data_IF_372101533313
#
_entry.id   IF_372101533313
#
_cell.length_a   1.000
_cell.length_b   1.000
_cell.length_c   1.000
_cell.angle_alpha   90.00
_cell.angle_beta   90.00
_cell.angle_gamma   90.00
#
_symmetry.space_group_name_H-M   'P 1'
#
loop_
_entity.id
_entity.type
_entity.pdbx_description
1 polymer ?
#
# COMPACT_ATOMS: atom_id res chain seq x y z
N UNK A 1 9.97 -14.30 -1.00
CA UNK A 1 10.22 -13.93 -0.21
C UNK A 1 8.39 -13.72 0.21
N UNK A 2 8.33 -14.61 1.82
CA UNK A 2 6.87 -14.23 1.92
C UNK A 2 6.24 -12.95 2.91
N UNK A 3 5.93 -12.31 1.67
CA UNK A 3 4.95 -10.99 2.49
C UNK A 3 4.36 -10.92 3.47
N UNK A 4 4.72 -10.21 4.03
CA UNK A 4 3.40 -10.41 5.67
C UNK A 4 2.57 -10.01 5.77
N UNK A 5 2.07 -9.22 5.08
CA UNK A 5 0.34 -8.95 4.43
C UNK A 5 -0.36 -9.75 3.86
N UNK A 6 0.12 -11.06 3.34
CA UNK A 6 -0.58 -12.14 3.27
C UNK A 6 -1.37 -12.82 4.09
N UNK A 7 -0.97 -12.28 5.51
CA UNK A 7 -1.60 -12.26 6.75
C UNK A 7 -2.88 -12.05 6.55
N UNK A 8 -3.48 -11.29 6.58
CA UNK A 8 -4.68 -10.11 6.58
C UNK A 8 -5.91 -11.27 5.77
N UNK A 9 -5.19 -11.71 4.86
CA UNK A 9 -6.21 -12.79 4.41
C UNK A 9 -6.63 -13.73 5.22
N UNK A 10 -5.28 -14.24 5.82
CA UNK A 10 -6.23 -14.99 7.18
C UNK A 10 -7.03 -14.27 8.49
N UNK A 11 -6.49 -12.82 8.63
CA UNK A 11 -7.16 -12.34 9.45
C UNK A 11 -8.66 -12.08 9.02
N UNK A 12 -8.94 -11.38 7.75
CA UNK A 12 -10.47 -11.37 7.00
C UNK A 12 -10.73 -12.72 6.80
N UNK A 13 -10.32 -13.53 6.68
CA UNK A 13 -11.10 -15.36 6.85
C UNK A 13 -12.00 -15.53 8.10
N UNK A 14 -11.42 -15.12 9.10
CA UNK A 14 -11.38 -15.51 10.48
C UNK A 14 -12.81 -14.93 11.30
N UNK A 15 -13.51 -13.44 10.99
CA UNK A 15 -14.65 -13.24 11.55
C UNK A 15 -15.92 -13.67 10.68
N UNK A 16 -15.28 -13.84 9.26
CA UNK A 16 -16.54 -14.87 8.17
C UNK A 16 -16.27 -16.36 8.70
N UNK A 17 -15.47 -16.72 9.13
CA UNK A 17 -15.58 -18.05 9.83
C UNK A 17 -16.35 -18.52 10.73
N UNK A 18 -15.98 -17.81 11.94
CA UNK A 18 -16.98 -17.59 13.17
C UNK A 18 -18.12 -17.25 13.17
N UNK A 19 -18.49 -16.13 12.39
CA UNK A 19 -20.10 -16.03 12.00
C UNK A 19 -20.78 -16.45 11.30
N UNK A 20 -19.92 -17.43 10.00
CA UNK A 20 -20.41 -18.53 9.21
C UNK A 20 -20.65 -19.72 10.23
N UNK A 21 -19.98 -20.21 10.87
CA UNK A 21 -19.77 -21.31 11.45
C UNK A 21 -21.26 -21.69 12.23
N UNK A 22 -21.97 -20.78 12.77
CA UNK A 22 -23.21 -20.99 13.54
C UNK A 22 -24.36 -21.72 12.57
N UNK A 23 -24.48 -21.14 10.82
CA UNK A 23 -25.20 -21.64 9.72
C UNK A 23 -24.95 -22.85 9.20
N UNK A 24 -23.34 -22.77 9.11
CA UNK A 24 -22.52 -24.14 8.80
C UNK A 24 -23.06 -25.23 9.55
N UNK A 25 -23.07 -24.74 10.82
CA UNK A 25 -23.01 -26.35 11.91
C UNK A 25 -24.54 -26.82 12.00
N UNK A 26 -25.62 -26.07 11.59
CA UNK A 26 -26.83 -26.37 11.70
C UNK A 26 -27.32 -27.00 10.35
N UNK A 27 -26.25 -26.58 8.89
CA UNK A 27 -26.38 -27.05 7.63
C UNK A 27 -25.82 -28.33 7.53
N UNK A 28 -24.71 -28.22 8.23
CA UNK A 28 -23.94 -29.68 7.80
C UNK A 28 -23.99 -30.87 8.91
N UNK A 29 -23.94 -31.87 8.60
CA UNK A 29 -24.29 -33.29 9.49
C UNK A 29 -22.20 -33.57 9.81
N UNK A 30 -21.73 -32.60 9.52
CA UNK A 30 -20.01 -32.38 10.27
C UNK A 30 -20.30 -31.86 11.70
N UNK A 31 -19.45 -33.00 12.27
CA UNK A 31 -19.36 -32.67 13.72
C UNK A 31 -18.35 -31.29 13.70
N UNK A 32 -18.76 -30.54 14.93
CA UNK A 32 -17.80 -29.70 15.23
C UNK A 32 -16.48 -29.48 15.34
N UNK A 33 -16.18 -31.05 16.62
CA UNK A 33 -14.92 -31.34 16.19
C UNK A 33 -14.09 -31.54 15.12
N UNK A 34 -14.57 -32.19 14.12
CA UNK A 34 -13.96 -31.88 12.93
C UNK A 34 -13.52 -30.86 11.99
N UNK A 35 -14.48 -29.65 12.09
CA UNK A 35 -14.27 -28.46 11.85
C UNK A 35 -13.19 -27.79 12.76
N UNK A 36 -13.07 -27.21 13.86
CA UNK A 36 -12.21 -27.64 14.62
C UNK A 36 -10.62 -28.22 14.26
N UNK A 37 -10.87 -29.18 14.16
CA UNK A 37 -9.55 -29.75 13.99
C UNK A 37 -8.92 -29.64 12.44
N UNK A 38 -10.18 -29.49 11.47
CA UNK A 38 -9.34 -29.16 10.30
C UNK A 38 -8.79 -27.36 10.45
N UNK A 39 -9.51 -26.93 11.16
CA UNK A 39 -9.34 -25.28 10.92
C UNK A 39 -8.02 -24.94 11.68
N UNK A 40 -7.84 -25.96 12.68
CA UNK A 40 -6.33 -25.84 13.70
C UNK A 40 -5.24 -25.97 12.83
N UNK A 41 -5.71 -27.38 11.88
CA UNK A 41 -4.14 -28.01 10.89
C UNK A 41 -4.42 -26.81 9.90
N UNK A 42 -5.45 -25.99 9.18
CA UNK A 42 -5.21 -25.33 8.20
C UNK A 42 -4.19 -24.11 8.66
N UNK A 43 -4.55 -23.67 10.23
CA UNK A 43 -3.72 -22.36 11.19
C UNK A 43 -1.98 -22.44 11.37
N UNK A 44 -1.90 -24.18 11.77
CA UNK A 44 -0.60 -25.10 11.95
C UNK A 44 0.17 -24.72 10.48
N UNK A 45 -0.47 -25.05 9.42
CA UNK A 45 0.01 -25.32 7.60
C UNK A 45 0.23 -23.72 7.62
N UNK A 46 -0.16 -22.94 7.86
CA UNK A 46 -0.04 -20.89 7.82
C UNK A 46 0.96 -20.82 8.43
N UNK A 47 1.56 -21.09 9.55
CA UNK A 47 2.03 -20.77 10.55
C UNK A 47 3.64 -21.25 10.40
N UNK A 48 3.50 -22.55 10.18
CA UNK A 48 5.43 -23.67 9.90
C UNK A 48 6.17 -22.51 9.21
N UNK A 49 5.84 -22.07 7.50
CA UNK A 49 6.47 -21.69 7.37
C UNK A 49 7.32 -20.29 7.74
N UNK A 50 6.79 -20.09 8.68
CA UNK A 50 7.36 -18.44 9.49
C UNK A 50 7.73 -19.30 10.90
N UNK A 51 7.21 -20.41 11.14
CA UNK A 51 8.33 -20.61 12.22
C UNK A 51 9.39 -21.21 11.85
N UNK A 52 9.44 -22.14 11.40
CA UNK A 52 11.20 -22.10 10.43
C UNK A 52 11.42 -21.11 9.65
N UNK A 53 11.66 -20.17 9.18
CA UNK A 53 12.16 -18.69 8.92
C UNK A 53 12.24 -18.17 10.63
N UNK A 54 11.71 -18.03 11.47
CA UNK A 54 11.53 -17.53 12.48
C UNK A 54 13.21 -18.23 13.54
N UNK A 55 13.43 -19.80 13.22
CA UNK A 55 14.48 -20.43 13.56
C UNK A 55 15.51 -20.81 13.07
N UNK A 56 15.26 -19.83 11.56
CA UNK A 56 16.11 -19.51 10.33
C UNK A 56 17.07 -18.76 11.10
N UNK A 57 16.77 -17.29 11.11
CA UNK A 57 17.19 -15.93 11.34
C UNK A 57 17.26 -15.94 12.55
N UNK A 58 16.83 -16.90 13.52
CA UNK A 58 17.08 -16.92 14.87
C UNK A 58 18.93 -17.68 15.36
N UNK A 59 19.17 -18.69 14.37
CA UNK A 59 20.12 -19.50 14.30
C UNK A 59 20.85 -18.79 13.64
N UNK A 60 20.98 -18.16 12.67
CA UNK A 60 21.93 -17.45 12.09
C UNK A 60 22.61 -15.92 12.23
N UNK A 61 21.16 -15.19 12.07
CA UNK A 61 21.60 -13.84 12.53
C UNK A 61 21.24 -13.24 13.82
N UNK A 62 20.89 -14.48 14.86
CA UNK A 62 20.44 -14.04 16.52
C UNK A 62 19.69 -13.02 16.13
N UNK A 63 18.49 -13.16 15.63
CA UNK A 63 17.78 -12.13 15.52
C UNK A 63 16.07 -12.85 15.40
N UNK A 64 15.64 -12.51 16.48
CA UNK A 64 13.52 -12.65 16.25
C UNK A 64 13.10 -12.11 14.99
N UNK A 65 13.10 -12.63 13.74
CA UNK A 65 12.78 -11.98 13.08
C UNK A 65 11.55 -13.29 11.82
N UNK A 66 10.10 -13.14 12.76
CA UNK A 66 9.48 -14.17 12.23
C UNK A 66 8.92 -14.01 10.81
N UNK A 67 8.57 -12.35 10.31
CA UNK A 67 8.36 -11.55 8.95
C UNK A 67 9.38 -11.35 8.37
N UNK A 68 9.25 -10.58 7.53
CA UNK A 68 10.39 -9.76 6.89
C UNK A 68 11.43 -8.31 7.85
N UNK A 69 12.16 -7.59 7.68
CA UNK A 69 12.67 -7.24 8.64
C UNK A 69 11.69 -5.53 8.40
N UNK A 70 12.15 -4.58 9.40
CA UNK A 70 10.92 -3.58 9.79
C UNK A 70 11.35 -2.94 8.67
N UNK A 71 12.86 -2.80 8.43
CA UNK A 71 13.12 -2.04 7.06
C UNK A 71 14.08 -2.98 6.04
N UNK A 72 13.59 -2.90 5.16
CA UNK A 72 13.60 -3.47 3.93
C UNK A 72 15.69 -3.39 3.76
N UNK A 73 16.15 -3.02 4.51
CA UNK A 73 17.72 -2.10 4.17
C UNK A 73 18.31 -3.85 4.66
N UNK A 74 20.02 -3.57 4.25
CA UNK A 74 20.60 -5.07 4.46
C UNK A 74 21.40 -4.89 5.96
N UNK A 75 21.88 -5.65 6.80
CA UNK A 75 22.66 -5.36 8.12
C UNK A 75 23.24 -3.88 8.81
N UNK A 76 23.92 -3.95 7.40
CA UNK A 76 24.70 -2.56 7.59
C UNK A 76 24.40 -1.10 6.82
N UNK A 77 23.53 -1.44 5.81
CA UNK A 77 22.53 -0.47 5.55
C UNK A 77 22.47 0.51 6.73
N UNK A 78 22.60 2.32 6.47
CA UNK A 78 22.06 2.92 7.85
C UNK A 78 20.11 2.69 7.17
N UNK A 79 19.54 2.87 8.30
CA UNK A 79 17.97 3.59 8.33
C UNK A 79 17.65 5.11 8.56
N UNK A 80 17.34 5.75 7.62
CA UNK A 80 16.82 7.03 7.64
C UNK A 80 15.38 7.18 7.87
N UNK A 81 15.04 7.04 9.50
CA UNK A 81 13.77 7.65 10.17
C UNK A 81 13.28 8.95 9.44
N UNK A 82 14.30 9.49 10.03
CA UNK A 82 14.18 11.02 9.81
C UNK A 82 12.88 11.72 8.32
N UNK A 83 13.86 11.13 7.57
CA UNK A 83 13.95 11.39 6.17
C UNK A 83 12.76 10.74 5.61
N UNK A 84 12.36 9.44 6.03
CA UNK A 84 10.98 9.08 5.97
C UNK A 84 10.18 9.60 6.47
N UNK A 85 10.14 9.78 7.19
CA UNK A 85 9.03 10.68 8.26
C UNK A 85 8.85 12.19 7.51
N UNK A 86 9.45 12.85 7.37
CA UNK A 86 9.67 13.80 6.77
C UNK A 86 8.62 13.81 5.66
N UNK A 87 9.59 12.80 4.53
CA UNK A 87 8.53 12.21 3.09
C UNK A 87 7.22 11.95 3.82
N UNK A 88 6.92 11.30 4.63
CA UNK A 88 5.12 11.09 4.95
C UNK A 88 4.86 12.27 5.26
N UNK A 89 4.77 13.34 5.88
CA UNK A 89 4.40 14.53 5.95
C UNK A 89 3.29 15.03 4.93
N UNK A 90 4.05 14.44 3.51
CA UNK A 90 3.90 15.34 2.52
C UNK A 90 3.74 14.95 1.12
N UNK A 91 4.53 13.66 1.30
CA UNK A 91 4.20 12.48 -0.47
C UNK A 91 3.06 11.73 -0.41
N UNK A 92 2.49 12.17 -1.24
CA UNK A 92 1.04 11.72 -1.93
C UNK A 92 1.10 11.18 -3.09
N UNK A 93 1.90 11.13 -3.76
CA UNK A 93 1.48 10.51 -5.16
C UNK A 93 3.10 10.13 -5.71
N UNK A 94 2.58 8.88 -6.59
CA UNK A 94 3.70 7.89 -7.23
C UNK A 94 5.32 8.92 -7.65
N UNK A 95 4.59 10.08 -8.30
CA UNK A 95 5.81 11.12 -8.91
C UNK A 95 7.03 11.38 -7.97
N UNK A 96 6.28 11.90 -6.54
CA UNK A 96 6.91 12.33 -5.58
C UNK A 96 7.72 11.34 -5.04
N UNK A 97 7.09 9.93 -5.11
CA UNK A 97 7.76 8.33 -4.81
C UNK A 97 9.24 8.54 -5.52
N UNK A 98 8.77 8.26 -6.87
CA UNK A 98 9.85 7.94 -7.67
C UNK A 98 10.87 8.73 -7.86
N UNK A 99 10.68 10.19 -8.03
CA UNK A 99 11.80 11.28 -8.40
C UNK A 99 12.58 11.44 -7.22
N UNK A 100 11.66 11.00 -6.15
CA UNK A 100 12.21 11.83 -4.35
C UNK A 100 12.72 11.35 -3.78
N UNK A 101 11.83 9.87 -3.62
CA UNK A 101 11.74 8.99 -2.21
C UNK A 101 13.06 7.74 -2.72
N UNK A 102 12.82 7.43 -3.79
CA UNK A 102 13.80 6.17 -4.45
C UNK A 102 14.75 6.90 -4.93
N UNK A 103 15.24 8.28 -4.97
CA UNK A 103 16.21 8.39 -5.26
C UNK A 103 17.07 8.73 -4.38
N UNK A 104 17.00 9.10 -2.95
CA UNK A 104 17.65 9.22 -1.63
C UNK A 104 17.48 8.02 -1.16
N UNK A 105 18.60 7.68 -0.15
CA UNK A 105 20.32 8.10 -1.00
C UNK A 105 20.33 7.80 -2.32
N UNK A 106 22.38 7.93 -2.15
CA UNK A 106 22.24 7.48 -3.65
C UNK A 106 22.38 8.44 -4.90
N UNK A 107 21.34 9.19 -4.73
CA UNK A 107 20.59 10.12 -6.40
C UNK A 107 20.77 11.39 -5.33
N UNK A 108 20.65 12.68 -6.74
CA UNK A 108 20.79 13.96 -5.94
C UNK A 108 19.34 14.21 -5.53
N UNK A 109 19.33 14.98 -4.80
CA UNK A 109 17.91 16.14 -4.12
C UNK A 109 18.27 17.52 -4.71
N UNK A 110 16.83 17.86 -5.09
CA UNK A 110 16.45 19.03 -5.37
C UNK A 110 15.59 19.65 -5.23
N UNK A 111 15.53 20.90 -3.77
CA UNK A 111 14.49 21.30 -3.50
C UNK A 111 13.42 22.31 -4.20
N UNK A 112 14.35 23.12 -5.53
CA UNK A 112 13.48 23.49 -6.34
C UNK A 112 12.64 22.89 -7.02
N UNK A 113 12.39 21.27 -6.80
CA UNK A 113 11.69 20.03 -7.93
C UNK A 113 10.25 19.94 -6.87
N UNK A 114 10.89 19.84 -5.27
CA UNK A 114 9.57 19.49 -4.64
C UNK A 114 8.55 20.11 -5.03
N UNK A 115 7.09 19.81 -4.33
CA UNK A 115 5.94 20.41 -4.86
C UNK A 115 6.15 20.94 -3.27
N UNK A 116 5.08 22.09 -3.80
CA UNK A 116 4.42 23.69 -2.66
C UNK A 116 4.23 22.64 -1.17
N UNK A 117 3.23 21.72 -1.27
CA UNK A 117 2.68 20.78 -0.28
C UNK A 117 4.03 20.52 0.46
N UNK A 118 4.94 20.25 -0.11
CA UNK A 118 6.32 19.62 1.00
C UNK A 118 7.11 20.83 1.54
N UNK A 119 6.11 22.00 1.95
CA UNK A 119 6.35 23.18 2.92
C UNK A 119 5.24 24.10 3.62
N UNK A 120 5.85 24.36 4.75
CA UNK A 120 4.35 24.85 5.22
C UNK A 120 4.72 26.48 5.22
N UNK A 121 5.92 26.90 5.68
CA UNK A 121 6.36 27.87 5.39
C UNK A 121 7.53 28.43 4.71
N UNK A 122 8.03 29.25 4.26
CA UNK A 122 9.42 29.86 3.57
C UNK A 122 10.81 29.48 4.78
N UNK A 123 10.65 29.59 5.91
CA UNK A 123 11.86 28.93 6.91
C UNK A 123 11.99 27.53 6.61
N UNK A 124 10.49 26.66 6.33
CA UNK A 124 10.99 25.23 6.18
C UNK A 124 11.39 25.13 4.46
N UNK A 125 11.14 25.46 3.34
CA UNK A 125 11.68 25.80 2.65
C UNK A 125 13.29 25.94 2.60
N UNK A 126 13.56 27.44 3.41
CA UNK A 126 15.23 27.41 4.04
C UNK A 126 15.75 26.28 4.58
N UNK A 127 15.26 25.58 5.09
CA UNK A 127 15.89 24.75 6.12
C UNK A 127 16.29 23.51 5.27
N UNK A 128 15.32 23.02 4.68
CA UNK A 128 15.17 21.70 4.08
C UNK A 128 16.05 22.21 2.78
N UNK A 129 16.21 23.70 2.21
CA UNK A 129 17.90 23.58 1.33
C UNK A 129 18.82 23.76 1.70
N UNK A 130 19.22 23.69 3.13
CA UNK A 130 20.24 23.63 3.74
C UNK A 130 20.50 21.97 4.44
N UNK A 131 19.61 21.39 4.22
CA UNK A 131 19.83 20.33 4.82
C UNK A 131 19.76 19.48 2.94
N UNK A 132 19.79 20.09 1.69
CA UNK A 132 19.71 19.48 0.85
C UNK A 132 21.27 19.84 0.20
N UNK A 133 21.99 20.75 0.75
CA UNK A 133 23.20 21.27 0.94
C UNK A 133 23.97 20.45 1.34
N UNK A 134 24.09 20.16 2.63
CA UNK A 134 24.24 19.39 3.88
C UNK A 134 24.44 17.92 3.25
N UNK A 135 23.40 17.84 2.22
CA UNK A 135 23.59 16.09 1.60
C UNK A 135 24.27 15.85 0.37
N UNK A 136 24.25 17.07 -0.52
CA UNK A 136 24.82 16.65 -1.72
C UNK A 136 26.52 17.07 -1.39
N UNK A 137 26.88 17.95 -0.71
CA UNK A 137 28.16 18.23 0.21
C UNK A 137 29.06 16.52 0.79
N UNK A 138 27.71 15.83 1.33
CA UNK A 138 28.49 14.87 1.91
C UNK A 138 28.19 13.78 0.80
N UNK A 139 28.42 13.86 -0.04
CA UNK A 139 28.37 12.49 -1.35
C UNK A 139 27.31 11.86 -1.38
N UNK A 140 26.00 12.70 -1.44
CA UNK A 140 24.58 12.02 -1.23
C UNK A 140 24.43 10.62 -0.32
N UNK A 141 24.88 11.12 0.32
CA UNK A 141 24.59 9.72 2.15
C UNK A 141 23.89 11.18 3.47
N UNK A 142 22.70 10.25 3.48
CA UNK A 142 21.92 10.73 4.46
C UNK A 142 22.87 10.55 6.14
N UNK A 143 23.78 11.73 6.27
CA UNK A 143 24.36 11.33 7.57
C UNK A 143 23.30 11.13 8.54
N UNK A 144 23.50 11.05 10.03
CA UNK A 144 22.77 10.83 11.22
C UNK A 144 22.56 12.34 11.32
N UNK A 145 23.42 13.28 11.02
CA UNK A 145 23.35 15.02 11.80
C UNK A 145 21.66 15.33 10.42
N UNK A 146 22.43 14.93 9.28
CA UNK A 146 21.27 15.35 8.22
C UNK A 146 19.78 14.44 8.60
N UNK A 147 19.58 13.20 8.99
CA UNK A 147 18.54 12.63 9.37
C UNK A 147 18.01 13.22 10.52
N UNK A 148 18.58 13.74 11.18
CA UNK A 148 17.76 14.17 12.41
C UNK A 148 17.04 15.79 12.11
N UNK A 149 17.92 16.67 11.16
CA UNK A 149 17.13 17.18 10.85
C UNK A 149 16.11 17.71 10.09
N UNK A 150 15.97 16.31 9.12
CA UNK A 150 14.67 16.38 8.57
C UNK A 150 13.51 15.61 9.85
N UNK A 151 13.95 14.93 10.55
CA UNK A 151 13.29 14.35 11.70
C UNK A 151 12.85 15.38 12.17
N UNK A 152 13.57 16.66 12.58
CA UNK A 152 13.07 17.62 13.63
C UNK A 152 11.86 18.51 12.16
N UNK A 153 11.80 18.96 11.27
CA UNK A 153 11.06 19.05 10.05
C UNK A 153 9.72 18.47 10.23
N UNK A 154 10.15 17.21 10.27
CA UNK A 154 8.83 16.33 10.42
C UNK A 154 7.80 16.11 11.34
N UNK A 155 8.57 16.22 12.81
CA UNK A 155 8.14 16.41 13.87
C UNK A 155 7.47 17.91 14.36
N UNK A 156 7.72 19.00 13.56
CA UNK A 156 7.22 20.77 13.44
C UNK A 156 5.72 20.72 12.48
N UNK A 157 5.61 19.87 11.25
CA UNK A 157 4.76 19.59 10.15
C UNK A 157 3.51 19.10 11.06
N UNK A 158 3.70 17.30 11.84
CA UNK A 158 3.09 16.97 12.14
C UNK A 158 2.14 17.59 13.43
N UNK A 159 2.93 18.33 14.41
CA UNK A 159 2.72 18.97 15.74
C UNK A 159 1.44 19.98 15.00
N UNK A 160 1.93 21.14 13.96
CA UNK A 160 1.34 22.02 13.32
C UNK A 160 -0.40 21.63 12.78
N UNK A 161 0.13 20.26 12.18
CA UNK A 161 -1.39 19.83 10.89
C UNK A 161 -1.58 18.28 11.33
N UNK A 162 -1.94 17.87 12.92
CA UNK A 162 -1.92 16.41 13.04
C UNK A 162 -2.98 15.62 12.25
N UNK A 163 -3.96 16.32 11.59
CA UNK A 163 -4.93 15.61 11.29
C UNK A 163 -4.78 15.80 9.42
N UNK A 164 -4.04 16.56 8.75
CA UNK A 164 -3.21 16.27 7.97
C UNK A 164 -2.20 15.28 8.09
N UNK A 165 -1.51 14.92 8.78
CA UNK A 165 -0.38 13.83 9.06
C UNK A 165 -1.22 12.62 9.00
N UNK A 166 -2.41 12.46 9.66
CA UNK A 166 -2.98 11.16 10.17
C UNK A 166 -4.00 10.78 9.89
N UNK A 167 -4.84 11.48 8.92
CA UNK A 167 -5.91 11.17 8.11
C UNK A 167 -5.67 11.79 6.69
N UNK A 168 -5.79 12.58 6.51
CA UNK A 168 -5.83 13.33 4.99
C UNK A 168 -4.44 12.80 4.09
N UNK A 169 -3.23 12.93 4.18
CA UNK A 169 -2.46 11.95 3.75
C UNK A 169 -2.26 10.59 3.54
N UNK A 170 -2.76 9.86 4.52
CA UNK A 170 -3.19 8.74 4.13
C UNK A 170 -3.88 8.08 3.45
N UNK A 171 -4.84 9.38 3.52
CA UNK A 171 -6.25 8.97 2.87
C UNK A 171 -6.13 9.14 1.45
N UNK A 172 -5.54 10.36 1.04
CA UNK A 172 -5.01 10.72 -0.16
C UNK A 172 -3.83 9.90 -1.19
N UNK A 173 -3.21 9.38 -0.15
CA UNK A 173 -2.16 7.69 -0.68
C UNK A 173 -3.00 6.90 -0.80
N UNK A 174 -3.95 6.40 -0.60
CA UNK A 174 -4.65 5.55 -0.47
C UNK A 174 -5.57 5.57 -1.71
N UNK A 175 -6.48 6.56 -1.83
CA UNK A 175 -6.83 7.12 -3.02
C UNK A 175 -6.24 7.01 -4.59
N UNK A 176 -4.75 7.61 -4.30
CA UNK A 176 -3.88 8.00 -5.41
C UNK A 176 -3.60 6.29 -5.94
N UNK A 177 -3.18 5.59 -4.76
CA UNK A 177 -2.82 3.50 -5.09
C UNK A 177 -3.74 3.46 -5.92
N UNK A 178 -5.45 3.52 -5.43
CA UNK A 178 -6.35 2.98 -6.43
C UNK A 178 -6.70 3.24 -7.63
N UNK A 179 -6.75 4.97 -8.05
CA UNK A 179 -7.33 5.69 -8.73
C UNK A 179 -6.53 6.02 -9.82
N UNK A 180 -5.01 6.18 -9.50
CA UNK A 180 -4.11 5.94 -10.54
C UNK A 180 -3.82 4.99 -11.64
N UNK A 181 -3.48 5.33 -12.86
CA UNK A 181 -3.33 4.02 -13.80
C UNK A 181 -2.22 3.63 -13.77
N UNK A 182 -2.03 2.39 -14.01
CA UNK A 182 -0.81 1.54 -13.44
C UNK A 182 -0.02 1.65 -14.70
N UNK A 183 1.16 2.65 -14.93
CA UNK A 183 1.78 3.10 -15.80
C UNK A 183 2.48 2.78 -15.28
N UNK A 184 3.29 3.04 -14.07
CA UNK A 184 4.07 3.18 -13.90
C UNK A 184 5.22 1.98 -13.94
N UNK A 185 5.02 0.81 -14.50
CA UNK A 185 5.94 -0.33 -14.03
C UNK A 185 6.03 -0.32 -15.86
N UNK A 186 5.71 0.45 -16.78
CA UNK A 186 5.46 0.80 -18.28
C UNK A 186 6.87 1.39 -18.21
N UNK A 187 7.42 1.82 -19.61
CA UNK A 187 8.46 2.58 -19.91
C UNK A 187 7.65 4.01 -20.30
N UNK A 188 6.66 4.50 -19.70
CA UNK A 188 6.08 5.63 -19.79
C UNK A 188 6.75 6.88 -18.59
N UNK A 189 6.54 7.90 -19.65
CA UNK A 189 7.10 9.45 -18.73
C UNK A 189 5.91 9.80 -17.54
N UNK A 190 7.07 9.88 -16.48
CA UNK A 190 6.18 10.57 -14.99
C UNK A 190 4.76 11.68 -15.37
N UNK A 191 5.25 12.56 -16.18
CA UNK A 191 4.72 13.44 -17.06
C UNK A 191 3.65 12.90 -18.04
N UNK A 192 3.23 11.98 -17.96
CA UNK A 192 2.52 11.36 -19.26
C UNK A 192 1.21 11.94 -19.76
N UNK A 193 0.57 12.70 -18.47
CA UNK A 193 -0.67 13.72 -19.11
C UNK A 193 -0.16 14.52 -19.74
N UNK A 194 0.89 15.40 -20.10
CA UNK A 194 1.29 16.12 -20.79
C UNK A 194 1.27 15.73 -22.28
N UNK A 195 0.09 16.10 -22.63
CA UNK A 195 0.15 15.69 -23.99
C UNK A 195 0.57 16.44 -25.23
N UNK A 196 0.71 17.25 -25.20
CA UNK A 196 1.75 18.15 -25.78
C UNK A 196 3.00 17.35 -26.19
N UNK A 197 4.03 16.69 -25.38
CA UNK A 197 4.94 15.89 -25.11
C UNK A 197 5.04 14.83 -25.59
N UNK A 198 3.76 14.36 -24.74
CA UNK A 198 3.59 12.66 -25.23
C UNK A 198 2.35 11.90 -25.52
N UNK A 199 2.18 12.79 -26.83
CA UNK A 199 0.42 12.04 -27.64
C UNK A 199 0.15 10.64 -27.29
N UNK A 200 0.96 9.58 -27.43
CA UNK A 200 1.01 8.04 -27.42
C UNK A 200 0.39 7.80 -26.12
N UNK A 201 1.72 8.63 -25.16
CA UNK A 201 1.41 7.93 -23.96
C UNK A 201 0.27 8.27 -23.20
N UNK A 202 -0.01 9.59 -23.37
CA UNK A 202 -0.92 10.64 -22.84
C UNK A 202 -2.36 9.52 -23.02
N UNK A 203 -3.06 9.19 -24.26
CA UNK A 203 -3.91 8.41 -24.96
C UNK A 203 -3.86 6.79 -24.34
N UNK A 204 -2.85 6.24 -24.38
CA UNK A 204 -2.37 5.03 -23.66
C UNK A 204 -2.87 4.97 -22.24
N UNK A 205 -1.97 5.76 -21.65
CA UNK A 205 -2.30 6.05 -19.98
C UNK A 205 -4.02 6.34 -19.40
N UNK A 206 -4.74 7.01 -19.83
CA UNK A 206 -5.71 7.49 -19.85
C UNK A 206 -7.29 6.35 -20.22
N UNK A 207 -6.47 5.79 -21.75
CA UNK A 207 -7.34 4.40 -21.46
C UNK A 207 -7.28 3.38 -20.30
N UNK A 208 -5.66 3.44 -19.92
CA UNK A 208 -5.51 2.66 -18.62
C UNK A 208 -6.57 3.23 -17.60
N UNK A 209 -6.55 4.26 -17.18
CA UNK A 209 -7.10 5.11 -16.34
C UNK A 209 -9.01 4.79 -16.09
N UNK A 210 -9.60 4.69 -17.98
CA UNK A 210 -11.00 4.08 -18.09
C UNK A 210 -10.84 2.91 -17.58
N UNK A 211 -10.44 1.62 -17.98
CA UNK A 211 -10.15 0.57 -17.93
C UNK A 211 -10.48 0.25 -16.41
N UNK A 212 -8.83 0.86 -15.40
CA UNK A 212 -8.85 0.92 -14.35
C UNK A 212 -10.14 1.61 -13.28
N UNK A 213 -10.77 2.45 -13.70
CA UNK A 213 -11.87 2.99 -13.10
C UNK A 213 -13.07 1.78 -13.44
N UNK A 214 -13.29 1.17 -14.53
CA UNK A 214 -14.43 0.72 -15.13
C UNK A 214 -14.24 -0.58 -13.77
N UNK A 215 -13.46 -1.04 -13.82
CA UNK A 215 -13.01 -2.16 -12.80
C UNK A 215 -13.22 -2.06 -11.49
N UNK A 216 -12.82 -1.02 -11.04
CA UNK A 216 -13.33 -0.15 -9.46
C UNK A 216 -14.88 -0.26 -9.27
N UNK A 217 -15.49 0.36 -10.59
CA UNK A 217 -17.00 0.50 -10.37
C UNK A 217 -17.70 -0.95 -10.41
N UNK A 218 -17.54 -1.93 -11.65
CA UNK A 218 -18.24 -2.73 -11.56
C UNK A 218 -17.71 -3.87 -10.06
N UNK A 219 -16.62 -4.04 -9.33
CA UNK A 219 -16.06 -4.03 -8.19
C UNK A 219 -17.17 -3.90 -7.46
N UNK A 220 -17.59 -2.52 -6.85
CA UNK A 220 -18.34 -1.92 -5.83
C UNK A 220 -19.64 -2.20 -6.64
N UNK A 221 -20.36 -2.15 -8.05
CA UNK A 221 -21.62 -2.48 -8.17
C UNK A 221 -21.58 -4.17 -7.63
N UNK A 222 -20.57 -5.00 -7.76
CA UNK A 222 -21.22 -6.21 -7.30
C UNK A 222 -21.14 -6.28 -6.18
N UNK A 223 -20.16 -5.85 -5.38
CA UNK A 223 -20.24 -5.87 -3.95
C UNK A 223 -21.51 -5.50 -3.23
N UNK A 224 -21.85 -4.47 -3.95
CA UNK A 224 -23.56 -3.98 -3.54
C UNK A 224 -24.55 -5.39 -4.06
N UNK A 225 -24.48 -5.94 -4.35
CA UNK A 225 -24.89 -7.24 -4.60
C UNK A 225 -25.26 -8.04 -3.80
N UNK A 226 -24.43 -8.04 -2.89
CA UNK A 226 -23.54 -8.78 -2.11
C UNK A 226 -24.21 -10.36 -2.22
N UNK A 227 -22.96 -10.69 -2.64
CA UNK A 227 -22.73 -12.06 -3.30
C UNK A 227 -22.47 -12.97 -2.36
N UNK A 228 -22.70 -13.94 -2.19
CA UNK A 228 -22.07 -15.14 -0.69
C UNK A 228 -20.32 -14.67 -0.91
N UNK A 229 -20.54 -14.91 0.42
CA UNK A 229 -18.99 -14.25 1.12
C UNK A 229 -18.64 -12.64 1.05
N UNK A 230 -19.24 -11.47 0.64
CA UNK A 230 -19.32 -10.31 0.37
C UNK A 230 -18.54 -9.79 1.42
N UNK A 231 -19.12 -9.76 2.21
CA UNK A 231 -18.44 -9.28 3.87
C UNK A 231 -17.08 -9.93 4.17
N UNK A 232 -16.41 -10.84 3.72
CA UNK A 232 -14.97 -11.33 3.83
C UNK A 232 -14.28 -10.49 2.68
N UNK A 233 -14.50 -10.18 1.02
CA UNK A 233 -14.04 -9.88 -0.10
C UNK A 233 -14.15 -8.49 0.75
N UNK A 234 -15.42 -7.74 1.32
CA UNK A 234 -15.07 -6.17 1.71
C UNK A 234 -14.10 -6.15 3.09
N UNK A 235 -14.01 -7.01 4.10
CA UNK A 235 -13.23 -6.64 5.24
C UNK A 235 -11.56 -6.54 4.39
N UNK A 236 -11.48 -7.77 3.57
CA UNK A 236 -10.01 -8.01 2.91
C UNK A 236 -9.81 -6.83 2.40
N UNK A 237 -10.42 -6.03 1.58
CA UNK A 237 -10.46 -4.43 0.80
C UNK A 237 -9.88 -3.71 1.83
N UNK A 238 -10.90 -3.63 3.16
CA UNK A 238 -10.80 -2.49 3.95
C UNK A 238 -9.29 -3.11 5.09
N UNK A 239 -8.73 -3.86 5.14
CA UNK A 239 -7.83 -4.25 6.04
C UNK A 239 -6.90 -4.13 5.15
N UNK A 240 -6.78 -4.49 3.65
CA UNK A 240 -5.63 -3.85 2.70
C UNK A 240 -5.28 -2.32 2.75
N UNK A 241 -6.67 -2.22 2.32
CA UNK A 241 -6.39 -0.51 1.99
C UNK A 241 -6.02 0.11 3.66
N UNK A 242 -6.58 -0.10 4.72
CA UNK A 242 -5.43 0.68 5.87
C UNK A 242 -4.41 0.17 6.16
N UNK A 243 -3.88 -0.65 5.79
CA UNK A 243 -2.64 -1.54 5.64
C UNK A 243 -1.33 -0.29 4.96
N UNK A 244 -2.59 0.02 3.42
CA UNK A 244 -1.58 0.97 2.67
C UNK A 244 -1.48 2.36 2.82
N UNK A 245 -2.92 2.64 4.22
CA UNK A 245 -2.23 4.02 4.32
C UNK A 245 -1.35 4.23 5.51
N UNK A 246 -0.75 3.35 5.57
CA UNK A 246 0.35 3.15 6.39
C UNK A 246 1.74 3.91 6.27
N UNK A 247 1.91 3.19 4.66
CA UNK A 247 3.36 3.36 3.74
C UNK A 247 3.78 4.88 3.44
N UNK A 248 4.76 5.12 3.43
CA UNK A 248 5.30 6.49 3.63
C UNK A 248 5.38 6.94 1.74
N UNK A 249 5.66 5.86 0.96
CA UNK A 249 5.78 5.38 -0.82
C UNK A 249 4.36 4.87 -1.30
N UNK A 250 3.75 5.56 -2.15
CA UNK A 250 2.27 5.31 -2.57
C UNK A 250 2.67 4.29 -4.22
N UNK A 251 2.42 3.00 -3.59
CA UNK A 251 2.36 2.65 -4.87
C UNK A 251 1.20 2.08 -5.75
N UNK A 252 0.81 2.07 -6.64
CA UNK A 252 -0.22 1.60 -7.34
C UNK A 252 -0.24 -0.21 -7.21
N UNK A 253 0.64 -0.64 -7.84
CA UNK A 253 0.89 -1.91 -7.75
C UNK A 253 0.76 -2.37 -6.31
N UNK A 254 0.81 -1.79 -5.38
CA UNK A 254 0.06 -2.22 -4.22
C UNK A 254 -1.67 -2.71 -3.92
N UNK A 255 -1.89 -2.39 -4.76
CA UNK A 255 -3.38 -2.36 -4.73
C UNK A 255 -3.85 -3.91 -5.72
N UNK A 256 -2.82 -4.14 -6.42
CA UNK A 256 -3.21 -5.36 -7.37
C UNK A 256 -3.28 -6.77 -6.92
N UNK A 257 -3.24 -7.03 -5.61
CA UNK A 257 -3.57 -8.03 -4.93
C UNK A 257 -5.10 -8.20 -4.66
N UNK A 258 -6.01 -7.08 -4.87
CA UNK A 258 -7.35 -7.12 -4.69
C UNK A 258 -8.03 -6.98 -6.01
N UNK A 259 -7.09 -7.05 -6.91
CA UNK A 259 -7.99 -7.10 -8.32
C UNK A 259 -9.30 -8.75 -8.63
N UNK A 260 -8.11 -9.22 -8.17
CA UNK A 260 -8.90 -11.13 -8.25
C UNK A 260 -10.36 -10.96 -7.78
N UNK A 261 -10.52 -10.56 -6.90
CA UNK A 261 -11.96 -9.90 -5.80
C UNK A 261 -12.70 -8.89 -6.52
N UNK A 262 -12.06 -8.10 -7.23
CA UNK A 262 -12.53 -7.28 -7.95
C UNK A 262 -13.73 -7.69 -9.69
N UNK A 263 -12.59 -8.33 -9.79
CA UNK A 263 -13.39 -9.39 -10.84
C UNK A 263 -13.75 -10.04 -10.55
N UNK A 264 -14.09 -11.12 -9.93
CA UNK A 264 -15.19 -12.31 -9.39
C UNK A 264 -16.13 -11.23 -9.10
N UNK A 265 -16.17 -10.29 -7.82
CA UNK A 265 -17.79 -9.01 -8.07
C UNK A 265 -18.11 -8.36 -8.85
N UNK A 266 -17.34 -8.38 -9.74
CA UNK A 266 -17.64 -7.63 -11.22
C UNK A 266 -18.26 -8.65 -12.05
N UNK A 267 -17.86 -9.73 -11.78
CA UNK A 267 -18.40 -11.00 -12.60
C UNK A 267 -19.75 -11.16 -12.26
N UNK A 268 -20.07 -11.02 -10.87
CA UNK A 268 -21.20 -11.14 -10.78
C UNK A 268 -22.48 -10.03 -10.78
N UNK A 269 -22.02 -8.88 -10.72
CA UNK A 269 -22.80 -7.73 -11.62
C UNK A 269 -23.22 -7.86 -12.81
N UNK A 270 -22.08 -8.38 -13.64
CA UNK A 270 -22.67 -8.65 -15.09
C UNK A 270 -23.40 -10.13 -15.41
N UNK A 271 -23.23 -10.84 -14.66
CA UNK A 271 -23.94 -11.75 -15.13
C UNK A 271 -25.46 -11.57 -14.59
N UNK A 272 -26.02 -10.41 -13.12
CA UNK A 272 -26.93 -10.49 -12.86
C UNK A 272 -27.78 -9.71 -13.87
N UNK A 273 -26.91 -8.62 -14.36
CA UNK A 273 -27.52 -7.78 -15.56
C UNK A 273 -28.45 -8.75 -16.56
N UNK A 274 -27.21 -9.61 -17.23
CA UNK A 274 -27.47 -10.29 -18.26
C UNK A 274 -28.63 -11.54 -18.06
N UNK A 275 -29.19 -12.00 -16.78
CA UNK A 275 -29.93 -12.58 -16.58
C UNK A 275 -31.20 -11.38 -16.36
N UNK A 276 -31.32 -10.41 -16.09
CA UNK A 276 -32.75 -9.28 -15.88
C UNK A 276 -33.09 -9.19 -17.78
N UNK A 277 -32.03 -8.94 -18.59
CA UNK A 277 -32.45 -8.37 -19.87
C UNK A 277 -33.04 -10.07 -20.56
N UNK A 278 -32.69 -11.43 -19.85
CA UNK A 278 -32.89 -12.72 -21.03
C UNK A 278 -34.55 -12.51 -20.16
N UNK A 279 -34.87 -11.85 -19.43
CA UNK A 279 -36.55 -12.05 -18.55
C UNK A 279 -37.30 -11.16 -19.17
N UNK A 280 -36.56 -9.96 -20.19
CA UNK A 280 -37.81 -9.36 -20.92
C UNK A 280 -37.51 -9.78 -21.83
#
# INVERSE_FOLDING_TARGET
>A
MLRPDGALVGVALVPGLLLGLPSTIRASEVPVRRLVRMGAVCALLAVVPFAVWAVRNWRVFHVFEPLAPRYANNPDEPVNPGWQRWMKTWCLDFVSTDEIYWNVPDGPFDVSKLPARAFDTPGQRAETGALEAAYNDNGQELSAAIDAGFARLAEERVKAEPLRFYVWLPLGRMTDMWVRPRVENLNIDLDWWVYAHHNDETIFSWSYAVLNALYLVLGVVGLCLRPKYWQWMLLYLVLRSALLMTLEAPEARYTLECFPMLFALGGVGIARALMVRKRQ
#
